data_IF_282851814098
#
_entry.id   IF_282851814098
#
_cell.length_a   1.000
_cell.length_b   1.000
_cell.length_c   1.000
_cell.angle_alpha   90.00
_cell.angle_beta   90.00
_cell.angle_gamma   90.00
#
_symmetry.space_group_name_H-M   'P 1'
#
loop_
_entity.id
_entity.type
_entity.pdbx_description
1 polymer ?
2 non-polymer ?
3 water ?
#
# COMPACT_ATOMS: atom_id res chain seq x y z
N UNK A 1 3.03 -11.15 3.95
CA UNK A 1 4.47 -10.97 4.19
C UNK A 1 4.76 -9.58 4.69
N UNK A 2 4.52 -9.40 5.97
CA UNK A 2 4.79 -8.14 6.59
C UNK A 2 5.51 -8.50 7.87
N UNK A 3 6.35 -7.59 8.38
CA UNK A 3 7.07 -7.87 9.63
C UNK A 3 6.01 -8.04 10.74
N UNK A 4 6.37 -8.76 11.82
CA UNK A 4 5.44 -9.00 12.93
C UNK A 4 4.99 -7.81 13.75
N UNK A 5 5.78 -6.75 13.76
CA UNK A 5 5.46 -5.56 14.54
C UNK A 5 4.34 -4.70 13.98
N UNK A 6 3.92 -4.98 12.76
CA UNK A 6 2.85 -4.21 12.13
C UNK A 6 1.53 -4.95 11.95
N UNK A 7 0.43 -4.21 12.10
CA UNK A 7 -0.90 -4.77 11.86
C UNK A 7 -1.04 -4.62 10.34
N UNK A 8 -2.03 -5.25 9.73
CA UNK A 8 -2.17 -5.12 8.28
C UNK A 8 -2.35 -3.65 7.89
N UNK A 9 -3.10 -2.90 8.68
CA UNK A 9 -3.33 -1.49 8.41
C UNK A 9 -2.02 -0.68 8.51
N UNK A 10 -1.19 -1.00 9.49
CA UNK A 10 0.07 -0.28 9.65
C UNK A 10 1.02 -0.61 8.51
N UNK A 11 0.94 -1.83 8.01
CA UNK A 11 1.78 -2.26 6.90
C UNK A 11 1.26 -1.61 5.61
N UNK A 12 -0.06 -1.49 5.48
CA UNK A 12 -0.63 -0.86 4.30
C UNK A 12 -0.12 0.58 4.24
N UNK A 13 -0.12 1.24 5.39
CA UNK A 13 0.33 2.63 5.49
C UNK A 13 1.82 2.74 5.11
N UNK A 14 2.61 1.77 5.57
CA UNK A 14 4.05 1.74 5.31
C UNK A 14 4.32 1.53 3.82
N UNK A 15 3.54 0.64 3.20
CA UNK A 15 3.70 0.31 1.79
C UNK A 15 3.08 1.25 0.76
N UNK A 16 1.89 1.76 1.04
CA UNK A 16 1.17 2.58 0.07
C UNK A 16 0.76 3.99 0.43
N UNK A 17 1.13 4.48 1.60
CA UNK A 17 0.75 5.85 1.98
C UNK A 17 1.92 6.72 2.42
N UNK A 18 2.78 6.18 3.28
CA UNK A 18 3.91 6.97 3.75
C UNK A 18 5.13 6.82 2.86
N UNK A 19 5.17 7.59 1.77
CA UNK A 19 6.33 7.53 0.90
C UNK A 19 7.38 8.45 1.55
N UNK A 20 8.31 7.82 2.27
CA UNK A 20 9.32 8.55 3.03
C UNK A 20 10.27 9.45 2.22
N UNK A 21 10.21 9.32 0.90
CA UNK A 21 11.01 10.11 -0.04
C UNK A 21 10.27 10.07 -1.37
N UNK A 22 10.26 11.19 -2.08
CA UNK A 22 9.59 11.27 -3.37
C UNK A 22 10.35 10.46 -4.43
N UNK A 23 11.54 9.99 -4.06
CA UNK A 23 12.37 9.18 -4.95
C UNK A 23 12.07 7.73 -4.60
N UNK A 24 11.71 6.91 -5.58
CA UNK A 24 11.37 5.50 -5.32
C UNK A 24 12.49 4.66 -4.71
N UNK A 25 13.72 4.85 -5.17
CA UNK A 25 14.84 4.09 -4.64
C UNK A 25 14.95 4.24 -3.12
N UNK A 26 14.84 5.46 -2.61
CA UNK A 26 14.92 5.68 -1.17
C UNK A 26 13.65 5.23 -0.46
N UNK A 27 12.50 5.53 -1.04
CA UNK A 27 11.22 5.14 -0.46
C UNK A 27 11.13 3.62 -0.30
N UNK A 28 11.61 2.89 -1.31
CA UNK A 28 11.57 1.43 -1.28
C UNK A 28 12.50 0.78 -0.26
N UNK A 29 13.58 1.46 0.12
CA UNK A 29 14.47 0.86 1.11
C UNK A 29 13.71 0.56 2.41
N UNK A 30 12.71 1.37 2.73
CA UNK A 30 11.96 1.14 3.95
C UNK A 30 11.20 -0.18 3.85
N UNK A 31 10.49 -0.36 2.74
CA UNK A 31 9.72 -1.58 2.52
C UNK A 31 10.64 -2.80 2.44
N UNK A 32 11.71 -2.65 1.67
CA UNK A 32 12.70 -3.70 1.43
C UNK A 32 13.45 -4.12 2.67
N UNK A 33 13.81 -3.14 3.49
CA UNK A 33 14.52 -3.42 4.72
C UNK A 33 13.60 -4.15 5.69
N UNK A 34 12.30 -3.92 5.56
CA UNK A 34 11.36 -4.55 6.45
C UNK A 34 10.99 -5.97 6.01
N UNK A 35 10.81 -6.19 4.72
CA UNK A 35 10.44 -7.53 4.26
C UNK A 35 11.61 -8.40 3.81
N UNK A 36 12.84 -7.91 3.99
CA UNK A 36 14.05 -8.64 3.63
C UNK A 36 14.07 -9.17 2.21
N UNK A 37 13.84 -8.27 1.26
CA UNK A 37 13.83 -8.61 -0.15
C UNK A 37 13.44 -7.33 -0.87
N UNK A 38 13.91 -7.18 -2.10
CA UNK A 38 13.58 -6.01 -2.90
C UNK A 38 12.33 -6.28 -3.71
N UNK A 39 11.22 -5.72 -3.24
CA UNK A 39 9.94 -5.88 -3.92
C UNK A 39 10.07 -5.44 -5.38
N UNK A 40 9.51 -6.22 -6.29
CA UNK A 40 9.59 -5.90 -7.71
C UNK A 40 8.78 -4.66 -8.11
N UNK A 41 7.57 -4.55 -7.57
CA UNK A 41 6.69 -3.43 -7.89
C UNK A 41 5.92 -2.96 -6.66
N UNK A 42 5.72 -1.65 -6.54
CA UNK A 42 4.98 -1.11 -5.42
C UNK A 42 4.46 0.30 -5.72
N UNK A 43 3.18 0.52 -5.42
CA UNK A 43 2.52 1.80 -5.66
C UNK A 43 2.28 2.60 -4.38
N UNK A 44 2.65 3.87 -4.41
CA UNK A 44 2.42 4.76 -3.28
C UNK A 44 1.29 5.69 -3.72
N UNK A 45 0.23 5.78 -2.92
CA UNK A 45 -0.91 6.67 -3.22
C UNK A 45 -0.66 8.03 -2.57
N UNK A 46 -0.70 9.09 -3.37
CA UNK A 46 -0.48 10.43 -2.84
C UNK A 46 -1.80 10.93 -2.25
N UNK A 47 -2.16 10.33 -1.12
CA UNK A 47 -3.38 10.65 -0.42
C UNK A 47 -3.14 10.42 1.05
N UNK A 48 -4.13 10.77 1.87
CA UNK A 48 -4.02 10.61 3.31
C UNK A 48 -4.64 9.31 3.82
N UNK A 49 -4.15 8.86 4.97
CA UNK A 49 -4.65 7.65 5.60
C UNK A 49 -6.15 7.83 5.84
N UNK A 50 -6.52 9.01 6.34
CA UNK A 50 -7.92 9.34 6.61
C UNK A 50 -8.76 9.24 5.31
N UNK A 51 -8.19 9.66 4.18
CA UNK A 51 -8.89 9.60 2.90
C UNK A 51 -9.16 8.14 2.50
N UNK A 52 -8.18 7.27 2.68
CA UNK A 52 -8.35 5.86 2.33
C UNK A 52 -9.36 5.17 3.25
N UNK A 53 -9.29 5.47 4.54
CA UNK A 53 -10.23 4.89 5.49
C UNK A 53 -11.66 5.25 5.04
N UNK A 54 -11.87 6.48 4.60
CA UNK A 54 -13.20 6.88 4.14
C UNK A 54 -13.63 6.15 2.87
N UNK A 55 -12.66 5.82 2.01
CA UNK A 55 -12.97 5.07 0.79
C UNK A 55 -13.43 3.68 1.25
N UNK A 56 -12.94 3.24 2.41
CA UNK A 56 -13.35 1.95 2.95
C UNK A 56 -14.85 2.03 3.24
N UNK A 57 -15.37 3.25 3.31
CA UNK A 57 -16.78 3.46 3.57
C UNK A 57 -17.63 3.43 2.31
N UNK A 58 -16.97 3.33 1.15
CA UNK A 58 -17.69 3.26 -0.11
C UNK A 58 -18.26 1.84 -0.25
N UNK A 59 -19.21 1.64 -1.17
CA UNK A 59 -19.81 0.31 -1.34
C UNK A 59 -18.80 -0.81 -1.51
N UNK A 60 -19.09 -1.95 -0.89
CA UNK A 60 -18.23 -3.11 -1.01
C UNK A 60 -18.31 -3.58 -2.45
N UNK A 61 -17.19 -4.07 -2.97
CA UNK A 61 -17.16 -4.59 -4.32
C UNK A 61 -16.20 -5.78 -4.36
N UNK A 62 -16.29 -6.57 -5.42
CA UNK A 62 -15.42 -7.71 -5.60
C UNK A 62 -14.00 -7.24 -5.88
N UNK A 63 -13.03 -7.88 -5.23
CA UNK A 63 -11.62 -7.53 -5.42
C UNK A 63 -11.08 -8.03 -6.76
N UNK A 64 -10.70 -7.11 -7.66
CA UNK A 64 -10.17 -7.56 -8.96
C UNK A 64 -9.13 -8.68 -8.84
N UNK A 65 -8.24 -8.58 -7.86
CA UNK A 65 -7.21 -9.60 -7.65
C UNK A 65 -7.78 -10.94 -7.16
N UNK A 66 -8.85 -10.88 -6.36
CA UNK A 66 -9.48 -12.10 -5.84
C UNK A 66 -11.01 -12.06 -5.94
N UNK A 67 -11.52 -12.83 -6.88
CA UNK A 67 -12.94 -12.93 -7.14
C UNK A 67 -13.71 -13.49 -5.95
N UNK A 68 -13.02 -14.12 -5.01
CA UNK A 68 -13.70 -14.66 -3.85
C UNK A 68 -13.85 -13.64 -2.73
N UNK A 69 -13.23 -12.47 -2.90
CA UNK A 69 -13.27 -11.42 -1.90
C UNK A 69 -14.23 -10.27 -2.18
N UNK A 70 -15.01 -9.92 -1.17
CA UNK A 70 -15.97 -8.83 -1.30
C UNK A 70 -15.64 -7.67 -0.36
N UNK A 71 -14.41 -7.63 0.14
CA UNK A 71 -14.04 -6.55 1.06
C UNK A 71 -13.30 -5.39 0.40
N UNK A 72 -13.41 -5.28 -0.92
CA UNK A 72 -12.75 -4.20 -1.63
C UNK A 72 -13.63 -2.96 -1.81
N UNK A 73 -12.98 -1.83 -2.03
CA UNK A 73 -13.69 -0.57 -2.21
C UNK A 73 -12.99 0.32 -3.23
N UNK A 74 -13.79 0.91 -4.10
CA UNK A 74 -13.31 1.78 -5.17
C UNK A 74 -13.26 3.23 -4.67
N UNK A 75 -12.16 3.91 -4.97
CA UNK A 75 -11.95 5.29 -4.55
C UNK A 75 -12.96 6.33 -5.05
N UNK A 76 -13.60 6.08 -6.19
CA UNK A 76 -14.56 7.06 -6.69
C UNK A 76 -13.94 8.28 -7.36
N UNK A 77 -12.74 8.67 -6.92
CA UNK A 77 -12.01 9.81 -7.49
C UNK A 77 -10.58 9.36 -7.79
N UNK A 78 -9.96 9.96 -8.81
CA UNK A 78 -8.59 9.62 -9.17
C UNK A 78 -7.65 10.34 -8.24
N UNK A 79 -6.52 9.71 -7.92
CA UNK A 79 -5.54 10.34 -7.07
C UNK A 79 -4.17 10.27 -7.72
N UNK A 80 -3.29 11.23 -7.38
CA UNK A 80 -1.95 11.18 -7.96
C UNK A 80 -1.30 10.03 -7.23
N UNK A 81 -0.41 9.31 -7.90
CA UNK A 81 0.28 8.20 -7.25
C UNK A 81 1.65 8.02 -7.90
N UNK A 82 2.51 7.27 -7.23
CA UNK A 82 3.82 6.97 -7.78
C UNK A 82 3.98 5.45 -7.80
N UNK A 83 4.28 4.90 -8.97
CA UNK A 83 4.52 3.48 -9.05
C UNK A 83 6.04 3.25 -9.12
N UNK A 84 6.56 2.44 -8.19
CA UNK A 84 7.98 2.13 -8.12
C UNK A 84 8.22 0.78 -8.77
N UNK A 85 9.21 0.72 -9.65
CA UNK A 85 9.55 -0.51 -10.36
C UNK A 85 11.04 -0.82 -10.18
N UNK A 86 11.34 -2.06 -9.77
CA UNK A 86 12.72 -2.49 -9.55
C UNK A 86 13.57 -2.43 -10.84
N UNK A 87 14.67 -1.68 -10.80
CA UNK A 87 15.55 -1.55 -11.96
C UNK A 87 16.89 -2.25 -11.74
N UNK A 88 17.33 -2.30 -10.49
CA UNK A 88 18.59 -2.91 -10.12
C UNK A 88 18.45 -3.76 -8.88
N UNK A 89 18.24 -5.08 -9.04
CA UNK A 89 18.09 -6.04 -7.93
C UNK A 89 19.42 -6.52 -7.33
N UNK A 90 19.41 -6.77 -6.02
CA UNK A 90 20.58 -7.25 -5.28
C UNK A 90 20.13 -8.15 -4.14
N UNK A 91 19.82 -9.42 -4.44
CA UNK A 91 19.37 -10.35 -3.39
C UNK A 91 20.38 -10.59 -2.26
N UNK A 92 21.57 -10.02 -2.37
CA UNK A 92 22.59 -10.19 -1.33
C UNK A 92 22.84 -8.88 -0.58
N UNK A 93 22.30 -7.78 -1.09
CA UNK A 93 22.44 -6.47 -0.45
C UNK A 93 21.29 -5.54 -0.82
N UNK A 94 20.16 -5.72 -0.13
CA UNK A 94 18.93 -4.97 -0.34
C UNK A 94 19.03 -3.45 -0.48
N UNK A 95 19.79 -2.83 0.40
CA UNK A 95 19.93 -1.39 0.38
C UNK A 95 20.51 -0.88 -0.93
N UNK A 96 21.03 -1.79 -1.74
CA UNK A 96 21.62 -1.43 -3.03
C UNK A 96 20.61 -1.43 -4.18
N UNK A 97 19.42 -1.93 -3.91
CA UNK A 97 18.37 -1.97 -4.92
C UNK A 97 17.99 -0.58 -5.39
N UNK A 98 17.85 -0.42 -6.70
CA UNK A 98 17.49 0.85 -7.30
C UNK A 98 16.14 0.68 -7.97
N UNK A 99 15.37 1.77 -8.05
CA UNK A 99 14.03 1.73 -8.64
C UNK A 99 13.77 2.90 -9.57
N UNK A 100 12.74 2.75 -10.39
CA UNK A 100 12.31 3.81 -11.30
C UNK A 100 11.03 4.30 -10.65
N UNK A 101 10.62 5.52 -10.95
CA UNK A 101 9.37 6.08 -10.42
C UNK A 101 8.51 6.48 -11.59
N UNK A 102 7.24 6.09 -11.54
CA UNK A 102 6.32 6.42 -12.61
C UNK A 102 5.10 7.13 -12.05
N UNK A 103 4.99 8.45 -12.27
CA UNK A 103 3.85 9.24 -11.78
C UNK A 103 2.59 9.06 -12.62
N UNK A 104 1.45 9.01 -11.95
CA UNK A 104 0.18 8.85 -12.66
C UNK A 104 -0.98 9.34 -11.81
N UNK A 105 -2.16 9.35 -12.40
CA UNK A 105 -3.37 9.76 -11.71
C UNK A 105 -4.39 8.67 -12.00
N UNK A 106 -4.67 7.82 -11.03
CA UNK A 106 -5.63 6.76 -11.27
C UNK A 106 -6.50 6.49 -10.06
N UNK A 107 -7.48 5.62 -10.27
CA UNK A 107 -8.38 5.20 -9.22
C UNK A 107 -7.66 4.08 -8.49
N UNK A 108 -8.12 3.77 -7.29
CA UNK A 108 -7.54 2.67 -6.57
C UNK A 108 -8.66 1.89 -5.92
N UNK A 109 -8.41 0.61 -5.73
CA UNK A 109 -9.34 -0.29 -5.08
C UNK A 109 -8.56 -0.86 -3.92
N UNK A 110 -9.11 -0.69 -2.72
CA UNK A 110 -8.49 -1.18 -1.50
C UNK A 110 -9.42 -2.15 -0.79
N UNK A 111 -8.82 -3.15 -0.17
CA UNK A 111 -9.55 -4.12 0.61
C UNK A 111 -9.44 -3.56 2.03
N UNK A 112 -10.55 -3.56 2.75
CA UNK A 112 -10.60 -3.05 4.11
C UNK A 112 -11.17 -4.10 5.04
N UNK A 113 -10.77 -4.03 6.30
CA UNK A 113 -11.23 -4.97 7.30
C UNK A 113 -11.35 -4.27 8.64
N UNK A 114 -11.94 -4.96 9.60
CA UNK A 114 -12.02 -4.42 10.94
C UNK A 114 -10.58 -4.33 11.45
N UNK A 115 -10.30 -3.33 12.28
CA UNK A 115 -8.96 -3.13 12.81
C UNK A 115 -8.46 -4.26 13.71
N UNK A 116 -7.14 -4.32 13.92
CA UNK A 116 -6.53 -5.30 14.82
C UNK A 116 -6.96 -4.82 16.21
N UNK A 117 -7.81 -5.60 16.87
CA UNK A 117 -8.33 -5.23 18.18
C UNK A 117 -7.26 -4.84 19.17
N UNK A 118 -6.19 -5.61 19.19
CA UNK A 118 -5.10 -5.40 20.13
C UNK A 118 -4.10 -4.30 19.82
N UNK A 119 -3.73 -4.16 18.55
CA UNK A 119 -2.70 -3.21 18.16
C UNK A 119 -3.06 -1.99 17.32
N UNK A 120 -4.19 -2.04 16.63
CA UNK A 120 -4.61 -0.90 15.83
C UNK A 120 -5.35 0.09 16.73
N UNK A 121 -5.11 1.38 16.53
CA UNK A 121 -5.79 2.39 17.34
C UNK A 121 -7.31 2.34 17.17
N UNK A 122 -8.05 2.50 18.28
CA UNK A 122 -9.51 2.48 18.30
C UNK A 122 -10.16 3.58 17.48
N UNK A 123 -9.39 4.63 17.18
CA UNK A 123 -9.90 5.75 16.38
C UNK A 123 -10.52 5.28 15.05
N UNK A 124 -9.89 4.29 14.42
CA UNK A 124 -10.38 3.77 13.15
C UNK A 124 -10.85 2.32 13.20
N UNK A 125 -12.14 2.10 13.46
CA UNK A 125 -12.67 0.73 13.50
C UNK A 125 -12.45 -0.09 12.21
N UNK A 126 -12.48 0.59 11.07
CA UNK A 126 -12.30 -0.05 9.76
C UNK A 126 -11.06 0.55 9.09
N UNK A 127 -10.18 -0.31 8.62
CA UNK A 127 -8.92 0.16 8.04
C UNK A 127 -8.53 -0.55 6.75
N UNK A 128 -7.77 0.14 5.88
CA UNK A 128 -7.34 -0.50 4.62
C UNK A 128 -6.30 -1.52 5.00
N UNK A 129 -6.32 -2.68 4.35
CA UNK A 129 -5.34 -3.71 4.68
C UNK A 129 -4.58 -4.21 3.45
N UNK A 130 -5.03 -3.81 2.26
CA UNK A 130 -4.39 -4.26 1.04
C UNK A 130 -4.76 -3.36 -0.13
N UNK A 131 -3.80 -3.07 -1.00
CA UNK A 131 -4.06 -2.26 -2.18
C UNK A 131 -4.28 -3.27 -3.29
N UNK A 132 -5.54 -3.48 -3.67
CA UNK A 132 -5.84 -4.48 -4.69
C UNK A 132 -5.47 -4.09 -6.11
N UNK A 133 -5.81 -2.86 -6.48
CA UNK A 133 -5.53 -2.41 -7.83
C UNK A 133 -5.56 -0.91 -7.99
N UNK A 134 -4.95 -0.49 -9.08
CA UNK A 134 -4.90 0.91 -9.47
C UNK A 134 -5.42 0.79 -10.90
N UNK A 135 -6.52 1.48 -11.19
CA UNK A 135 -7.12 1.42 -12.51
C UNK A 135 -7.03 2.74 -13.26
X LIG B 1 0.84 -10.71 2.10
X LIG B 1 1.34 -9.34 2.44
X LIG B 1 1.31 -11.26 0.79
X LIG B 1 0.49 -11.62 3.21
X LIG B 1 -0.59 -5.54 -0.62
X LIG B 1 -1.19 -4.24 -0.22
X LIG B 1 0.89 -5.52 -0.83
X LIG B 1 -1.38 -6.51 -1.38
X LIG B 1 -0.58 -6.30 0.84
X LIG B 1 -1.75 -6.62 1.64
X LIG B 1 -1.83 -8.15 2.01
X LIG B 1 -3.27 -8.50 2.00
X LIG B 1 -1.18 -9.13 0.98
X LIG B 1 -0.66 -10.35 1.64
X LIG B 1 -2.33 -9.40 0.04
X LIG B 1 -2.15 -10.47 -0.88
X LIG B 1 -3.47 -9.59 1.06
X LIG B 1 -4.83 -9.55 0.43
X LIG B 1 -5.20 -9.82 -0.88
X LIG B 1 -6.49 -9.70 -1.14
X LIG B 1 -7.04 -9.32 0.07
X LIG B 1 -8.40 -9.03 0.48
X LIG B 1 -9.42 -9.09 -0.36
X LIG B 1 -8.63 -8.67 1.82
X LIG B 1 -7.58 -8.60 2.71
X LIG B 1 -6.24 -8.85 2.44
X LIG B 1 -6.04 -9.21 1.09
#
# INVERSE_FOLDING_TARGET
>A
MKPPQFTWAQWFETQHINMTSQQCTNAMQVINNYQRRCKNQNTFLLTTFANVVNVCGNPNMTCPSNKTRKNCHHSGSQVPLIHCNLTTPSPQNISNCRYAQTPANMFYIVACDNRDQRRDPPQYPVVPVHLDRII
>B hetero
1 A3P P1 O1P O2P O3P P2 O4P O5P O6P O5' C5' C4' O4' C3' O3' C2' O2' C1' N9 C8 N7 C5 C6 N6 N1 C2 N3 C4
#
